data_IF_112924791072
#
_entry.id   IF_112924791072
#
_cell.length_a   1.000
_cell.length_b   1.000
_cell.length_c   1.000
_cell.angle_alpha   90.00
_cell.angle_beta   90.00
_cell.angle_gamma   90.00
#
_symmetry.space_group_name_H-M   'P 1'
#
loop_
_entity.id
_entity.type
_entity.pdbx_description
1 polymer ?
#
# COMPACT_ATOMS: atom_id res chain seq x y z
N UNK A 1 1.27 22.95 19.38
CA UNK A 1 -0.17 23.01 19.12
C UNK A 1 -1.22 22.36 20.35
N UNK A 2 -1.80 23.47 20.27
CA UNK A 2 -2.45 23.28 21.81
C UNK A 2 -3.53 22.51 21.96
N UNK A 3 -3.77 21.80 23.44
CA UNK A 3 -4.13 20.00 23.49
C UNK A 3 -5.81 20.04 23.23
N UNK A 4 -6.38 21.00 23.37
CA UNK A 4 -7.80 21.25 23.06
C UNK A 4 -8.33 20.78 21.75
N UNK A 5 -7.51 21.53 20.46
CA UNK A 5 -8.00 20.65 18.89
C UNK A 5 -7.40 19.56 18.73
N UNK A 6 -7.09 18.77 19.53
CA UNK A 6 -6.76 17.16 19.34
C UNK A 6 -7.60 16.44 19.37
N UNK A 7 -8.37 16.82 20.84
CA UNK A 7 -9.94 16.16 21.49
C UNK A 7 -10.93 16.37 19.99
N UNK A 8 -11.02 17.18 19.77
CA UNK A 8 -12.39 17.38 18.63
C UNK A 8 -12.06 16.52 17.22
N UNK A 9 -11.13 15.76 16.65
CA UNK A 9 -10.61 15.58 16.22
C UNK A 9 -10.63 13.73 15.98
N UNK A 10 -10.51 13.36 17.11
CA UNK A 10 -10.08 11.69 17.36
C UNK A 10 -11.34 11.30 17.02
N UNK A 11 -12.72 11.91 16.90
CA UNK A 11 -14.41 11.34 16.55
C UNK A 11 -14.00 10.51 15.22
N UNK A 12 -13.42 10.92 13.98
CA UNK A 12 -13.76 10.91 12.74
C UNK A 12 -12.60 9.99 11.58
N UNK A 13 -12.04 9.18 12.43
CA UNK A 13 -11.07 8.62 11.98
C UNK A 13 -11.46 7.23 11.90
N UNK A 14 -10.98 6.30 10.75
CA UNK A 14 -11.44 4.69 10.24
C UNK A 14 -11.07 4.29 11.35
N UNK A 15 -10.42 4.45 12.03
CA UNK A 15 -9.33 3.31 13.06
C UNK A 15 -8.53 4.68 14.26
N UNK A 16 -8.55 4.01 15.62
CA UNK A 16 -7.91 5.11 16.28
C UNK A 16 -6.63 5.27 16.32
N UNK A 17 -6.12 7.32 16.28
CA UNK A 17 -4.86 7.62 16.11
C UNK A 17 -3.79 6.63 16.32
N UNK A 18 -4.07 6.42 17.52
CA UNK A 18 -2.76 5.37 18.24
C UNK A 18 -2.14 4.25 17.29
N UNK A 19 -3.37 3.48 17.06
CA UNK A 19 -3.31 2.69 15.94
C UNK A 19 -2.20 3.04 14.95
N UNK A 20 -2.66 3.82 14.03
CA UNK A 20 -1.92 4.39 13.09
C UNK A 20 0.17 4.87 13.34
N UNK A 21 -0.08 5.04 14.17
CA UNK A 21 1.44 5.49 15.23
C UNK A 21 1.57 4.49 15.62
N UNK A 22 1.38 3.34 16.08
CA UNK A 22 2.02 2.51 16.81
C UNK A 22 2.55 1.16 15.10
N UNK A 23 1.78 1.49 14.30
CA UNK A 23 2.01 0.75 12.89
C UNK A 23 2.83 1.26 11.93
N UNK A 24 3.61 2.71 12.90
CA UNK A 24 4.64 3.66 11.63
C UNK A 24 3.95 3.71 10.65
N UNK A 25 2.42 4.22 10.28
CA UNK A 25 1.97 4.25 8.66
C UNK A 25 2.78 5.23 8.10
N UNK A 26 2.96 6.59 9.19
CA UNK A 26 3.42 8.21 9.13
C UNK A 26 4.66 8.11 8.88
N UNK A 27 5.36 6.97 8.74
CA UNK A 27 7.02 7.19 8.87
C UNK A 27 7.34 7.22 7.43
N UNK A 28 7.75 7.82 6.56
CA UNK A 28 8.44 8.34 5.25
C UNK A 28 10.08 8.28 5.77
N UNK A 29 10.14 8.01 4.21
CA UNK A 29 11.98 8.26 4.00
C UNK A 29 12.67 9.54 3.99
N UNK A 30 14.04 9.71 3.82
CA UNK A 30 14.61 10.74 3.74
C UNK A 30 14.46 11.41 2.39
N UNK A 31 14.24 10.62 1.41
CA UNK A 31 14.30 11.60 -0.03
C UNK A 31 12.52 11.46 -0.24
N UNK A 32 12.36 13.11 -1.07
CA UNK A 32 11.12 13.35 -1.14
C UNK A 32 11.03 13.76 -2.55
N UNK A 33 10.02 13.06 -3.21
CA UNK A 33 9.39 13.66 -4.41
C UNK A 33 8.98 15.27 -4.44
N UNK A 34 8.56 15.86 -5.60
CA UNK A 34 7.61 16.91 -5.45
C UNK A 34 6.25 16.94 -5.42
N UNK A 35 6.37 15.97 -5.90
CA UNK A 35 4.58 15.34 -5.85
C UNK A 35 3.96 14.70 -4.27
N UNK A 36 5.10 14.25 -3.81
CA UNK A 36 4.81 13.68 -2.18
C UNK A 36 4.45 14.87 -1.27
N UNK A 37 5.44 15.70 -1.98
CA UNK A 37 4.92 17.45 -0.60
C UNK A 37 3.68 17.65 0.00
N UNK A 38 2.92 17.69 -0.55
CA UNK A 38 1.86 18.02 0.17
C UNK A 38 1.04 17.05 1.04
N UNK A 39 1.56 15.67 1.07
CA UNK A 39 0.75 14.48 1.84
C UNK A 39 1.84 14.88 3.18
N UNK A 40 3.16 15.31 3.07
CA UNK A 40 4.37 15.48 4.32
C UNK A 40 4.02 16.71 5.17
N UNK A 41 3.55 16.37 6.42
CA UNK A 41 3.30 17.27 7.73
C UNK A 41 4.65 17.89 7.87
N UNK A 42 5.56 17.21 8.49
CA UNK A 42 7.04 17.79 8.43
C UNK A 42 8.25 16.84 8.52
N UNK A 43 9.06 17.46 8.51
CA UNK A 43 10.11 16.73 8.57
C UNK A 43 10.99 16.33 10.29
N UNK A 44 11.61 15.18 10.63
CA UNK A 44 11.60 14.99 11.64
C UNK A 44 13.10 15.93 12.01
N UNK A 45 14.15 15.76 13.10
CA UNK A 45 15.73 15.64 13.39
C UNK A 45 16.37 15.14 12.39
N UNK A 46 15.83 13.28 12.51
CA UNK A 46 16.56 12.35 11.57
C UNK A 46 16.56 12.18 10.08
N UNK A 47 15.84 13.45 9.64
CA UNK A 47 15.70 13.83 8.10
C UNK A 47 14.43 12.53 7.84
N UNK A 48 13.96 12.51 8.68
CA UNK A 48 12.73 11.15 8.07
C UNK A 48 11.32 12.22 7.86
N UNK A 49 10.91 11.96 6.88
CA UNK A 49 9.38 12.50 6.64
C UNK A 49 8.66 12.09 7.43
N UNK A 50 7.50 12.99 7.74
CA UNK A 50 5.99 12.35 8.78
C UNK A 50 5.03 12.52 7.58
N UNK A 51 4.32 12.03 7.55
CA UNK A 51 3.44 11.79 6.71
C UNK A 51 1.86 12.07 7.68
N UNK A 52 0.94 13.25 6.90
CA UNK A 52 -0.08 13.57 7.51
C UNK A 52 -1.18 12.49 7.64
N UNK A 53 -1.52 12.00 9.24
CA UNK A 53 -2.35 11.61 8.91
C UNK A 53 -3.85 11.27 8.48
N UNK A 54 -4.51 12.66 8.86
CA UNK A 54 -5.25 12.77 8.38
C UNK A 54 -5.98 12.81 6.96
N UNK A 55 -4.75 13.59 5.98
CA UNK A 55 -4.59 12.62 4.62
C UNK A 55 -4.79 11.34 4.45
N UNK A 56 -4.23 10.92 5.08
CA UNK A 56 -4.03 8.95 4.98
C UNK A 56 -5.52 8.55 5.08
N UNK A 57 -6.02 8.80 6.09
CA UNK A 57 -7.29 8.59 6.33
C UNK A 57 -8.45 8.60 5.35
N UNK A 58 -8.57 9.97 4.90
CA UNK A 58 -8.97 10.82 4.08
C UNK A 58 -9.00 9.79 2.71
N UNK A 59 -7.62 9.78 2.16
CA UNK A 59 -7.59 8.83 1.01
C UNK A 59 -7.97 7.12 1.17
N UNK A 60 -7.79 6.50 2.32
CA UNK A 60 -8.29 5.93 2.53
C UNK A 60 -9.75 5.34 2.33
N UNK A 61 -10.38 5.82 3.06
CA UNK A 61 -11.76 6.41 2.34
C UNK A 61 -12.52 6.16 1.49
N UNK A 62 -11.65 7.40 0.32
CA UNK A 62 -12.05 8.06 -0.42
C UNK A 62 -11.65 6.51 -1.59
N UNK A 63 -10.59 5.68 -1.29
CA UNK A 63 -10.17 4.37 -2.12
C UNK A 63 -10.95 3.33 -1.98
N UNK A 64 -11.44 2.98 -0.13
CA UNK A 64 -12.74 2.01 -0.31
C UNK A 64 -13.61 2.13 -0.77
N UNK A 65 -14.15 3.51 -0.78
CA UNK A 65 -15.53 4.11 -1.48
C UNK A 65 -15.27 3.82 -3.12
N UNK A 66 -14.19 3.95 -3.60
CA UNK A 66 -13.89 3.55 -5.61
C UNK A 66 -14.18 1.86 -5.18
N UNK A 67 -13.24 1.69 -4.47
CA UNK A 67 -13.20 -0.35 -4.51
C UNK A 67 -14.28 -0.75 -4.36
N UNK A 68 -15.50 -0.22 -3.70
CA UNK A 68 -16.80 -0.82 -3.12
C UNK A 68 -17.43 -0.83 -4.66
N UNK A 69 -17.50 0.17 -5.43
CA UNK A 69 -18.30 0.29 -6.55
C UNK A 69 -18.20 -0.72 -8.04
N UNK A 70 -16.83 -1.53 -7.67
CA UNK A 70 -16.57 -2.59 -8.58
C UNK A 70 -16.63 -3.50 -8.32
N UNK A 71 -17.13 -4.59 -8.85
CA UNK A 71 -17.13 -6.14 -8.93
C UNK A 71 -15.94 -6.63 -8.25
N UNK A 72 -15.76 -7.48 -7.28
CA UNK A 72 -14.75 -8.30 -6.72
C UNK A 72 -13.73 -8.73 -7.57
N UNK A 73 -14.51 -9.35 -8.33
CA UNK A 73 -13.57 -10.14 -9.67
C UNK A 73 -13.21 -9.24 -10.46
N UNK A 74 -13.21 -8.21 -10.40
CA UNK A 74 -12.70 -7.39 -11.51
C UNK A 74 -11.55 -6.25 -11.10
N UNK A 75 -11.60 -6.53 -9.47
CA UNK A 75 -10.73 -5.57 -8.39
C UNK A 75 -9.16 -6.16 -8.52
N UNK A 76 -7.98 -6.16 -9.45
CA UNK A 76 -7.11 -6.86 -8.84
C UNK A 76 -5.87 -6.01 -8.00
N UNK A 77 -5.79 -6.55 -7.04
CA UNK A 77 -4.44 -6.69 -6.17
C UNK A 77 -3.04 -7.15 -6.39
N UNK A 78 -1.93 -6.99 -6.77
CA UNK A 78 -0.54 -6.90 -6.52
C UNK A 78 0.46 -6.20 -5.70
N UNK A 79 1.65 -7.01 -5.76
CA UNK A 79 2.68 -6.99 -4.73
C UNK A 79 3.80 -7.86 -5.01
N UNK A 80 4.58 -7.54 -5.47
CA UNK A 80 5.99 -8.09 -5.30
C UNK A 80 6.42 -8.08 -4.72
N UNK A 81 6.37 -6.92 -3.20
CA UNK A 81 6.83 -7.00 -2.14
C UNK A 81 6.81 -8.33 -0.98
N UNK A 82 7.65 -8.48 -0.15
CA UNK A 82 7.49 -10.04 0.82
C UNK A 82 6.53 -9.60 1.53
N UNK A 83 6.90 -8.21 2.48
CA UNK A 83 5.33 -7.84 3.37
C UNK A 83 4.41 -7.31 2.84
N UNK A 84 4.19 -7.38 1.11
CA UNK A 84 2.63 -7.05 0.74
C UNK A 84 1.98 -8.44 0.47
N UNK A 85 2.46 -9.06 0.30
CA UNK A 85 2.12 -10.74 -0.40
C UNK A 85 1.24 -11.24 0.54
N UNK A 86 0.86 -11.15 1.70
CA UNK A 86 0.24 -11.72 3.07
C UNK A 86 -1.07 -10.83 3.22
N UNK A 87 -0.69 -9.20 3.26
CA UNK A 87 -1.65 -8.62 3.22
C UNK A 87 -2.59 -8.60 1.76
N UNK A 88 -2.06 -8.68 1.00
CA UNK A 88 -3.30 -9.13 -0.32
C UNK A 88 -3.90 -10.30 -0.09
N UNK A 89 -2.96 -11.53 -0.03
CA UNK A 89 -3.61 -12.81 -0.04
C UNK A 89 -5.09 -12.18 0.64
N UNK A 90 -4.84 -12.23 2.05
CA UNK A 90 -5.86 -11.56 3.00
C UNK A 90 -7.49 -10.35 2.22
N UNK A 91 -7.19 -9.94 2.11
CA UNK A 91 -7.66 -8.82 1.43
C UNK A 91 -8.45 -9.59 0.22
N UNK A 92 -7.83 -10.25 -0.32
CA UNK A 92 -8.18 -11.64 -1.93
C UNK A 92 -9.45 -12.25 -0.89
N UNK A 93 -8.71 -12.94 0.05
CA UNK A 93 -9.47 -13.89 0.52
C UNK A 93 -11.10 -13.31 1.18
N UNK A 94 -11.09 -12.42 1.63
CA UNK A 94 -12.11 -11.58 2.42
C UNK A 94 -13.22 -10.74 1.34
N UNK A 95 -12.82 -10.06 0.26
CA UNK A 95 -13.18 -8.82 -0.12
C UNK A 95 -13.89 -9.87 -1.65
N UNK A 96 -13.27 -11.14 -2.13
CA UNK A 96 -13.21 -11.87 -3.02
C UNK A 96 -12.66 -11.17 -4.20
N UNK A 97 -11.46 -10.09 -4.31
CA UNK A 97 -10.65 -9.80 -5.15
C UNK A 97 -9.82 -10.75 -5.76
N UNK A 98 -9.60 -10.46 -7.33
CA UNK A 98 -8.31 -11.03 -7.58
C UNK A 98 -7.03 -10.67 -6.67
N UNK A 99 -5.72 -11.57 -6.71
CA UNK A 99 -4.70 -10.96 -5.96
C UNK A 99 -3.76 -11.82 -6.64
N UNK A 100 -2.21 -10.91 -7.18
CA UNK A 100 -1.39 -11.96 -7.53
C UNK A 100 0.13 -11.40 -6.23
N UNK A 101 0.33 -12.38 -5.37
CA UNK A 101 1.12 -11.66 -3.96
C UNK A 101 2.88 -12.34 -4.56
N UNK A 102 2.68 -13.21 -5.83
CA UNK A 102 4.23 -13.46 -6.54
C UNK A 102 4.45 -12.67 -7.56
N UNK A 103 5.37 -13.42 -7.80
CA UNK A 103 6.13 -12.40 -9.10
C UNK A 103 5.01 -12.08 -10.28
N UNK A 104 4.63 -10.97 -10.72
CA UNK A 104 3.80 -10.39 -11.52
C UNK A 104 5.03 -11.03 -13.40
N UNK A 105 4.08 -11.59 -13.90
CA UNK A 105 4.52 -12.31 -15.30
C UNK A 105 3.93 -11.09 -16.38
N UNK A 106 5.18 -10.38 -17.19
CA UNK A 106 4.83 -10.03 -17.98
C UNK A 106 3.84 -10.46 -19.35
N UNK A 107 2.83 -9.60 -19.37
CA UNK A 107 1.52 -9.73 -20.41
C UNK A 107 0.58 -9.88 -19.62
N UNK A 108 0.35 -10.48 -18.75
CA UNK A 108 -1.40 -10.50 -17.32
C UNK A 108 -1.68 -9.97 -17.80
N UNK A 109 -1.87 -9.02 -18.23
CA UNK A 109 -2.87 -7.87 -18.89
C UNK A 109 -2.66 -7.79 -20.02
N UNK A 110 -2.18 -7.52 -21.08
CA UNK A 110 -1.87 -7.17 -22.71
C UNK A 110 -2.03 -8.15 -23.51
N UNK A 111 -1.58 -9.94 -22.94
CA UNK A 111 -1.59 -10.95 -23.91
C UNK A 111 -2.39 -12.15 -23.75
N UNK A 112 -3.94 -12.20 -24.73
CA UNK A 112 -4.51 -12.88 -24.45
C UNK A 112 -4.32 -14.20 -24.54
N UNK A 113 -2.94 -14.25 -25.13
CA UNK A 113 -2.72 -16.04 -25.73
C UNK A 113 -1.82 -16.49 -24.05
N UNK A 114 -2.00 -15.86 -22.71
CA UNK A 114 -0.96 -16.40 -22.17
C UNK A 114 -2.21 -17.18 -21.31
N UNK A 115 -2.41 -18.63 -20.32
CA UNK A 115 -3.11 -18.70 -19.86
C UNK A 115 -3.45 -18.19 -18.82
N UNK A 116 -2.44 -17.27 -18.01
CA UNK A 116 -3.14 -16.59 -17.04
C UNK A 116 -3.47 -15.09 -16.88
N UNK A 117 -3.67 -14.98 -18.22
CA UNK A 117 -4.29 -13.63 -18.63
C UNK A 117 -5.65 -13.04 -17.88
N UNK A 118 -5.25 -11.74 -17.65
CA UNK A 118 -6.88 -11.13 -16.63
C UNK A 118 -6.76 -9.83 -17.17
N UNK A 119 -8.38 -9.64 -17.23
CA UNK A 119 -9.06 -8.33 -17.63
C UNK A 119 -9.68 -7.74 -16.25
N UNK A 120 -8.63 -7.03 -15.20
CA UNK A 120 -9.21 -6.53 -13.80
C UNK A 120 -9.79 -4.54 -14.42
N UNK A 121 -10.77 -4.39 -14.14
CA UNK A 121 -11.51 -2.98 -14.04
C UNK A 121 -10.77 -1.84 -13.34
N UNK A 122 -9.88 -2.62 -12.02
CA UNK A 122 -8.99 -1.90 -11.61
C UNK A 122 -8.00 -2.48 -11.17
N UNK A 123 -7.02 -1.74 -11.03
CA UNK A 123 -5.69 -2.36 -10.29
C UNK A 123 -5.27 -1.62 -9.16
N UNK A 124 -4.75 -2.78 -8.11
CA UNK A 124 -4.13 -2.01 -6.75
C UNK A 124 -2.97 -2.16 -6.70
N UNK A 125 -2.00 -1.62 -6.29
CA UNK A 125 -0.40 -2.02 -6.24
C UNK A 125 0.13 -1.39 -4.84
N UNK A 126 0.89 -2.49 -3.83
CA UNK A 126 1.61 -2.22 -2.55
C UNK A 126 2.56 -0.89 -2.81
N UNK A 127 3.92 -1.27 -4.03
CA UNK A 127 4.38 -0.07 -4.17
C UNK A 127 4.91 -0.21 -6.00
N UNK A 128 4.88 1.23 -5.91
CA UNK A 128 4.87 1.93 -7.03
C UNK A 128 6.19 1.77 -8.05
N UNK A 129 7.48 1.31 -7.13
CA UNK A 129 8.84 0.92 -7.81
C UNK A 129 9.27 -0.31 -8.00
N UNK A 130 8.57 -1.61 -7.13
CA UNK A 130 8.77 -2.66 -6.86
C UNK A 130 7.46 -3.48 -8.27
N UNK A 131 6.01 -2.56 -8.70
CA UNK A 131 5.59 -3.32 -9.33
C UNK A 131 4.89 -2.25 -10.70
N UNK A 132 5.76 -1.91 -11.00
CA UNK A 132 6.35 -0.59 -12.33
C UNK A 132 5.96 -1.85 -13.29
N UNK A 133 6.02 -3.06 -13.67
CA UNK A 133 5.36 -3.61 -14.95
C UNK A 133 3.87 -4.13 -14.94
N UNK A 134 3.23 -4.22 -13.86
CA UNK A 134 1.48 -4.29 -13.70
C UNK A 134 1.18 -2.82 -13.94
N UNK A 135 1.67 -1.76 -13.43
CA UNK A 135 1.48 0.13 -13.58
C UNK A 135 1.48 0.18 -15.02
N UNK A 136 2.31 -0.13 -15.86
CA UNK A 136 2.90 0.06 -17.31
C UNK A 136 1.80 -0.56 -18.09
N UNK A 137 1.81 -2.01 -17.61
CA UNK A 137 0.66 -3.08 -18.54
C UNK A 137 -0.78 -1.98 -17.84
N UNK A 138 -1.45 -1.97 -17.20
CA UNK A 138 -2.76 -1.72 -16.97
C UNK A 138 -2.84 0.01 -17.48
N UNK A 139 -1.55 0.42 -17.36
CA UNK A 139 -1.43 2.64 -17.99
C UNK A 139 -2.30 2.22 -20.01
N UNK A 140 -1.13 0.49 -20.30
CA UNK A 140 -1.67 1.14 -21.65
C UNK A 140 -3.02 0.17 -22.00
N UNK A 141 -3.33 -1.00 -21.25
CA UNK A 141 -4.88 -1.02 -21.38
C UNK A 141 -5.96 -0.38 -20.43
N UNK A 142 -5.62 0.86 -20.86
CA UNK A 142 -6.53 1.98 -19.85
C UNK A 142 -7.37 1.53 -18.27
N UNK A 143 -6.93 1.03 -17.61
CA UNK A 143 -7.22 0.53 -16.03
C UNK A 143 -6.52 1.33 -15.15
N UNK A 144 -7.30 1.94 -14.17
CA UNK A 144 -7.43 3.14 -13.38
C UNK A 144 -6.18 2.30 -12.48
N UNK A 145 -5.39 3.23 -11.88
CA UNK A 145 -4.40 2.35 -10.56
C UNK A 145 -4.65 3.20 -9.09
N UNK A 146 -4.45 2.40 -8.86
CA UNK A 146 -4.52 3.09 -6.60
C UNK A 146 -3.11 2.27 -6.76
N UNK A 147 -2.09 2.97 -6.11
CA UNK A 147 -1.14 2.78 -5.30
C UNK A 147 -0.85 3.49 -3.99
N UNK A 148 -0.25 2.57 -3.02
CA UNK A 148 0.28 2.68 -1.77
C UNK A 148 2.05 3.56 -2.30
N UNK A 149 2.04 4.30 -2.03
CA UNK A 149 2.87 5.47 -1.76
C UNK A 149 4.03 6.37 -0.91
N UNK A 150 4.73 5.95 -0.86
CA UNK A 150 5.99 6.52 0.13
C UNK A 150 6.57 7.13 -0.84
N UNK A 151 7.17 8.57 0.49
CA UNK A 151 8.08 9.84 0.06
C UNK A 151 8.88 9.57 -1.05
N UNK A 152 9.16 8.77 -1.77
CA UNK A 152 10.26 8.63 -2.61
C UNK A 152 9.56 8.78 -3.88
N UNK A 153 7.96 7.69 -4.22
CA UNK A 153 7.50 6.92 -5.14
C UNK A 153 7.61 7.62 -6.38
N UNK A 154 7.26 7.28 -7.17
CA UNK A 154 7.30 7.87 -8.75
C UNK A 154 5.88 7.62 -9.13
N UNK A 155 4.99 8.82 -9.66
CA UNK A 155 3.64 8.77 -9.59
C UNK A 155 2.91 8.62 -10.87
N UNK A 156 4.34 8.35 -11.87
CA UNK A 156 3.86 8.13 -13.67
C UNK A 156 2.89 6.85 -13.55
N UNK A 157 1.74 7.23 -14.45
CA UNK A 157 0.34 6.31 -14.60
C UNK A 157 -0.07 5.33 -13.14
N UNK A 158 -0.15 6.86 -12.17
CA UNK A 158 -0.69 5.98 -11.09
C UNK A 158 -1.60 7.03 -10.70
N UNK A 159 -3.48 7.05 -10.84
CA UNK A 159 -4.30 7.64 -10.78
C UNK A 159 -4.67 7.94 -9.84
N UNK A 160 -4.22 7.47 -8.44
CA UNK A 160 -5.18 7.65 -7.11
C UNK A 160 -3.83 7.19 -5.97
N UNK A 161 -3.27 8.08 -5.32
CA UNK A 161 -2.39 7.96 -4.49
C UNK A 161 -3.10 7.68 -2.81
N UNK A 162 -2.26 6.29 -2.17
CA UNK A 162 -2.73 6.11 -0.84
C UNK A 162 -1.04 6.66 -0.37
N UNK A 163 -0.90 7.71 0.20
CA UNK A 163 0.45 8.10 1.31
C UNK A 163 0.26 7.13 2.23
N UNK A 164 1.36 6.33 2.25
CA UNK A 164 1.79 5.54 3.46
C UNK A 164 3.34 5.05 2.84
N UNK A 165 3.43 4.92 4.20
CA UNK A 165 4.73 4.03 4.49
C UNK A 165 4.67 2.68 3.75
N UNK A 166 5.67 2.57 2.63
CA UNK A 166 5.55 0.92 2.28
C UNK A 166 6.51 -0.06 2.47
N UNK A 167 7.24 0.25 3.49
CA UNK A 167 8.08 -0.17 3.93
C UNK A 167 8.23 -1.01 4.87
N UNK A 168 7.38 -1.03 5.93
CA UNK A 168 6.59 -1.79 7.42
C UNK A 168 5.99 -2.47 6.73
N UNK A 169 5.88 -3.85 7.67
CA UNK A 169 5.51 -5.12 7.96
C UNK A 169 4.21 -4.53 7.93
N UNK A 170 4.27 -4.05 8.98
CA UNK A 170 2.79 -3.43 10.07
C UNK A 170 1.91 -2.63 9.59
N UNK A 171 2.73 -1.21 8.88
CA UNK A 171 2.23 -0.42 7.82
C UNK A 171 1.11 -0.75 6.84
N UNK A 172 1.83 -1.72 5.77
CA UNK A 172 0.98 -2.38 4.71
C UNK A 172 0.12 -3.05 5.26
N UNK A 173 0.30 -3.84 6.22
CA UNK A 173 -0.75 -4.66 6.70
C UNK A 173 -1.94 -4.04 7.51
N UNK A 174 -1.73 -2.83 7.88
CA UNK A 174 -2.71 -2.11 8.43
C UNK A 174 -3.83 -1.34 7.62
N UNK A 175 -3.18 -0.94 6.63
CA UNK A 175 -3.49 -0.11 5.25
C UNK A 175 -4.80 -1.33 4.78
N UNK A 176 -4.13 -2.37 4.18
CA UNK A 176 -5.01 -3.66 3.55
C UNK A 176 -5.93 -3.77 4.48
N UNK A 177 -5.77 -4.08 5.71
CA UNK A 177 -6.78 -4.10 6.62
C UNK A 177 -7.88 -3.55 6.67
N UNK A 178 -7.13 -1.88 6.70
CA UNK A 178 -8.45 -0.91 6.95
C UNK A 178 -9.30 -0.89 5.68
N UNK A 179 -8.75 -1.13 4.62
CA UNK A 179 -9.12 -1.68 2.85
C UNK A 179 -10.21 -2.41 3.36
N UNK A 180 -10.06 -3.59 3.73
CA UNK A 180 -10.50 -4.70 3.79
C UNK A 180 -11.93 -4.41 4.98
N UNK A 181 -11.17 -4.08 6.08
CA UNK A 181 -12.90 -3.11 6.48
C UNK A 181 -13.62 -2.56 6.20
N UNK A 182 -13.21 -1.37 5.59
CA UNK A 182 -14.29 -0.30 4.48
C UNK A 182 -15.12 -0.99 3.82
N UNK A 183 -14.19 -1.51 2.71
CA UNK A 183 -15.25 -2.19 1.62
C UNK A 183 -15.97 -3.31 2.21
N UNK A 184 -15.49 -4.24 2.92
CA UNK A 184 -17.20 -4.65 3.43
C UNK A 184 -18.18 -4.11 3.69
N UNK A 185 -17.85 -3.10 5.18
CA UNK A 185 -18.91 -2.32 5.40
C UNK A 185 -19.77 -1.66 4.78
N UNK A 186 -18.89 -1.03 3.60
CA UNK A 186 -19.74 -0.38 2.27
C UNK A 186 -20.52 -1.37 1.27
N UNK A 187 -19.87 -1.82 1.26
CA UNK A 187 -21.03 -3.61 0.88
C UNK A 187 -22.37 -3.77 1.80
N UNK A 188 -22.18 -3.53 2.96
CA UNK A 188 -23.27 -4.21 3.86
C UNK A 188 -23.07 -5.36 5.18
N UNK A 189 -21.59 -6.09 4.75
CA UNK A 189 -21.35 -6.93 5.53
C UNK A 189 -20.51 -6.60 6.79
N UNK A 190 -20.80 -6.47 7.86
CA UNK A 190 -20.67 -5.75 9.03
C UNK A 190 -19.84 -6.79 10.35
N UNK A 191 -19.62 -8.62 9.67
CA UNK A 191 -18.97 -9.38 10.60
C UNK A 191 -17.59 -9.00 10.38
N UNK A 192 -16.65 -8.29 9.94
CA UNK A 192 -15.06 -8.24 9.69
C UNK A 192 -14.72 -8.29 11.23
N UNK A 193 -14.56 -9.15 11.46
CA UNK A 193 -13.52 -9.23 13.22
C UNK A 193 -12.81 -9.88 13.02
N UNK A 194 -11.42 -9.82 11.98
CA UNK A 194 -10.34 -9.97 11.91
C UNK A 194 -9.25 -9.44 12.49
N UNK A 195 -8.56 -9.58 13.39
CA UNK A 195 -7.11 -9.19 14.53
C UNK A 195 -5.92 -8.90 12.85
N UNK A 196 -5.82 -7.76 13.45
CA UNK A 196 -4.61 -7.35 12.37
C UNK A 196 -3.23 -7.90 12.03
N UNK A 197 -3.28 -8.78 13.29
CA UNK A 197 -2.00 -9.32 13.11
C UNK A 197 -2.28 -10.90 12.11
N UNK A 198 -3.02 -11.40 11.58
CA UNK A 198 -3.59 -11.87 10.68
C UNK A 198 -3.04 -11.63 9.28
N UNK A 199 -2.61 -10.21 9.04
CA UNK A 199 -2.51 -9.22 7.42
C UNK A 199 -1.30 -9.44 7.53
N UNK A 200 -0.27 -9.28 8.84
CA UNK A 200 0.92 -8.81 9.02
C UNK A 200 1.84 -10.01 8.48
N UNK A 201 2.75 -9.85 7.36
CA UNK A 201 3.48 -10.47 6.76
C UNK A 201 4.73 -11.18 7.60
N UNK A 202 4.22 -12.78 7.98
CA UNK A 202 5.29 -13.60 8.56
C UNK A 202 6.89 -14.03 8.00
N UNK A 203 6.87 -14.38 6.26
CA UNK A 203 7.42 -14.38 4.88
C UNK A 203 8.85 -13.23 5.57
N UNK A 204 9.94 -13.94 5.90
CA UNK A 204 11.35 -13.81 5.95
C UNK A 204 11.91 -13.60 4.51
N UNK A 205 12.53 -12.43 4.23
CA UNK A 205 13.43 -12.75 3.21
C UNK A 205 14.40 -13.31 3.03
N UNK A 206 15.01 -14.19 2.11
CA UNK A 206 15.77 -15.24 1.69
C UNK A 206 17.15 -14.59 2.34
N UNK A 207 17.69 -15.76 2.78
CA UNK A 207 18.71 -15.50 3.79
C UNK A 207 20.06 -14.80 2.67
N UNK A 208 20.03 -15.18 1.11
CA UNK A 208 21.26 -14.91 0.14
C UNK A 208 20.94 -13.49 -0.06
N UNK A 209 19.93 -12.63 0.33
CA UNK A 209 19.31 -11.13 0.24
C UNK A 209 19.77 -10.31 1.01
N UNK A 210 20.00 -11.01 2.23
CA UNK A 210 19.94 -10.32 3.23
C UNK A 210 21.68 -10.08 3.82
N UNK A 211 22.37 -11.59 3.20
CA UNK A 211 23.75 -11.08 2.81
C UNK A 211 24.28 -10.65 1.70
N UNK A 212 23.73 -9.90 0.73
CA UNK A 212 23.93 -9.19 -0.34
C UNK A 212 23.77 -7.86 -0.09
N UNK A 213 22.93 -7.55 0.82
CA UNK A 213 22.50 -6.29 1.59
C UNK A 213 23.94 -5.71 2.20
N UNK A 214 24.38 -6.80 2.99
CA UNK A 214 25.41 -6.60 4.16
C UNK A 214 26.47 -6.53 2.99
N UNK A 215 27.09 -7.04 2.38
CA UNK A 215 28.14 -7.06 1.23
C UNK A 215 28.23 -5.63 0.32
N UNK A 216 27.18 -5.52 -0.22
CA UNK A 216 26.72 -3.84 -0.76
C UNK A 216 27.19 -2.79 0.50
N UNK A 217 26.17 -2.69 1.85
CA UNK A 217 26.88 -1.50 2.42
C UNK A 217 28.09 -1.59 3.49
N UNK A 218 28.90 -3.11 3.08
CA UNK A 218 30.65 -2.77 3.42
C UNK A 218 31.40 -1.94 2.32
N UNK A 219 30.95 -2.82 0.84
CA UNK A 219 31.50 -1.99 -0.26
C UNK A 219 31.18 -0.27 0.02
N UNK A 220 29.93 0.01 -0.17
CA UNK A 220 29.64 1.34 0.41
C UNK A 220 30.17 2.16 1.72
N UNK A 221 31.14 1.42 2.74
CA UNK A 221 31.69 2.03 3.71
C UNK A 221 32.71 2.02 2.80
N UNK A 222 33.51 1.34 1.70
CA UNK A 222 34.80 1.48 1.96
C UNK A 222 35.04 2.52 0.60
N UNK A 223 34.45 3.07 0.01
CA UNK A 223 34.40 3.73 -0.89
C UNK A 223 34.06 5.16 -0.08
N UNK A 224 33.72 5.31 0.91
CA UNK A 224 33.83 6.53 1.42
C UNK A 224 35.05 6.89 2.48
#
# INVERSE_FOLDING_TARGET
MPEEEIKSLEGDFLVPLETYLSNGVHVGLKYKTKFMKEFIYKTREDKLSVFDVRKIDERLRIASKFISRYEPEKVLAVSNRIYGRRPIRKFSEYTGCMAISDRFVSGTLTNPAIPYYMEPDLLIVTDPSSDKQAIKEASIMGIPVIAVCDTNARINDIDFIIPANNKGKNSIALIFWILTKEVLRLRGIEDFNVPLEEFISKEEPQPYLIKMHEIQKKRRRRRK
#
